data_IF_989578791358
#
_entry.id   IF_989578791358
#
_cell.length_a   1.000
_cell.length_b   1.000
_cell.length_c   1.000
_cell.angle_alpha   90.00
_cell.angle_beta   90.00
_cell.angle_gamma   90.00
#
_symmetry.space_group_name_H-M   'P 1'
#
loop_
_entity.id
_entity.type
_entity.pdbx_description
1 polymer ?
#
# COMPACT_ATOMS: atom_id res chain seq x y z
N UNK A 1 33.59 36.60 -29.07
CA UNK A 1 32.69 37.77 -29.55
C UNK A 1 31.11 36.56 -29.26
N UNK A 2 30.79 36.73 -27.66
CA UNK A 2 29.01 36.12 -27.97
C UNK A 2 28.13 37.14 -27.91
N UNK A 3 27.21 36.94 -28.31
CA UNK A 3 26.62 37.97 -28.50
C UNK A 3 24.77 37.52 -28.26
N UNK A 4 24.77 37.88 -26.65
CA UNK A 4 23.27 37.20 -25.85
C UNK A 4 22.42 38.21 -26.63
N UNK A 5 20.88 37.51 -26.85
CA UNK A 5 19.85 38.13 -27.55
C UNK A 5 19.16 37.70 -26.25
N UNK A 6 18.63 39.03 -25.71
CA UNK A 6 17.73 39.10 -24.71
C UNK A 6 16.18 39.32 -25.13
N UNK A 7 15.31 38.66 -25.11
CA UNK A 7 13.77 38.65 -25.65
C UNK A 7 13.28 39.33 -24.70
N UNK A 8 12.57 40.57 -24.40
CA UNK A 8 11.81 41.42 -23.69
C UNK A 8 9.93 40.89 -24.08
N UNK A 9 9.43 40.24 -23.21
CA UNK A 9 8.20 40.17 -24.06
C UNK A 9 7.22 41.32 -23.19
N UNK A 10 6.74 42.19 -23.80
CA UNK A 10 5.38 43.57 -23.46
C UNK A 10 4.22 42.77 -24.01
N UNK A 11 3.68 42.35 -22.34
CA UNK A 11 2.41 42.32 -22.22
C UNK A 11 1.45 43.72 -22.67
N UNK A 12 0.45 43.90 -23.69
CA UNK A 12 -0.36 45.26 -24.01
C UNK A 12 -1.53 44.76 -23.26
N UNK A 13 -1.42 45.92 -22.62
CA UNK A 13 -2.84 46.16 -21.37
C UNK A 13 -4.13 46.74 -22.87
N UNK A 14 -4.99 45.21 -23.00
CA UNK A 14 -6.35 45.93 -23.47
C UNK A 14 -7.48 46.37 -22.57
N UNK A 15 -7.49 47.96 -22.17
CA UNK A 15 -8.49 48.50 -22.04
C UNK A 15 -9.85 48.52 -22.93
N UNK A 16 -10.74 47.82 -22.24
CA UNK A 16 -11.95 47.49 -22.53
C UNK A 16 -12.72 48.63 -22.08
N UNK A 17 -13.50 49.63 -22.37
CA UNK A 17 -14.12 50.79 -22.10
C UNK A 17 -15.29 50.41 -22.57
N UNK A 18 -16.43 49.56 -21.38
CA UNK A 18 -18.16 49.59 -20.83
C UNK A 18 -18.37 50.90 -20.12
N UNK A 19 -18.78 51.99 -20.84
CA UNK A 19 -19.60 52.82 -20.47
C UNK A 19 -20.80 52.63 -19.77
N UNK A 20 -21.27 52.28 -19.00
CA UNK A 20 -22.85 52.16 -17.94
C UNK A 20 -22.76 53.32 -17.06
N UNK A 21 -24.08 53.49 -17.57
CA UNK A 21 -24.92 54.68 -16.94
C UNK A 21 -24.67 54.48 -15.19
N UNK A 22 -24.42 55.75 -14.79
CA UNK A 22 -24.37 55.78 -12.85
C UNK A 22 -26.05 55.96 -12.63
N UNK A 23 -26.65 54.95 -12.21
CA UNK A 23 -27.53 55.18 -11.07
C UNK A 23 -27.13 55.60 -9.56
N UNK A 24 -27.44 57.08 -8.94
CA UNK A 24 -27.29 57.19 -7.69
C UNK A 24 -27.96 56.22 -7.23
N UNK A 25 -27.49 55.43 -6.68
CA UNK A 25 -28.56 55.30 -5.51
C UNK A 25 -27.94 55.34 -4.08
N UNK A 26 -29.34 56.27 -3.11
CA UNK A 26 -28.93 56.89 -2.10
C UNK A 26 -28.78 55.63 -1.10
N UNK A 27 -27.80 56.23 -0.02
CA UNK A 27 -27.33 55.74 0.83
C UNK A 27 -27.97 55.01 1.97
N UNK A 28 -28.38 53.74 2.36
CA UNK A 28 -28.68 52.97 3.44
C UNK A 28 -27.20 52.70 3.73
N UNK A 29 -27.54 53.42 5.71
CA UNK A 29 -26.65 52.74 6.15
C UNK A 29 -26.31 51.41 6.49
N UNK A 30 -25.59 49.84 5.76
CA UNK A 30 -25.40 48.84 6.24
C UNK A 30 -24.69 48.74 7.40
N UNK A 31 -25.77 47.83 8.46
CA UNK A 31 -25.28 47.77 10.01
C UNK A 31 -23.39 46.67 9.58
N UNK A 32 -22.89 47.40 10.41
CA UNK A 32 -21.18 46.53 10.12
C UNK A 32 -21.19 45.55 10.95
N UNK A 33 -21.21 44.20 9.42
CA UNK A 33 -21.31 42.69 10.10
C UNK A 33 -20.48 42.43 11.01
N UNK A 34 -20.27 42.15 12.06
CA UNK A 34 -20.05 41.51 13.08
C UNK A 34 -18.92 40.86 12.21
N UNK A 35 -17.66 40.26 12.67
CA UNK A 35 -16.75 39.78 12.19
C UNK A 35 -16.91 38.54 13.42
N UNK A 36 -17.86 37.37 12.97
CA UNK A 36 -17.99 36.58 13.45
C UNK A 36 -16.47 35.85 13.18
N UNK A 37 -15.91 35.59 13.77
CA UNK A 37 -14.36 34.79 14.01
C UNK A 37 -14.50 33.64 14.14
N UNK A 38 -14.40 32.83 13.19
CA UNK A 38 -14.32 31.77 12.65
C UNK A 38 -13.21 31.34 13.74
N UNK A 39 -12.88 30.83 14.73
CA UNK A 39 -12.24 30.18 15.22
C UNK A 39 -12.45 28.55 14.64
N UNK A 40 -11.08 28.92 13.88
CA UNK A 40 -10.58 27.49 13.41
C UNK A 40 -10.29 26.66 14.59
N UNK A 41 -11.30 25.60 14.61
CA UNK A 41 -10.56 25.07 15.90
C UNK A 41 -9.75 23.75 15.15
N UNK A 42 -8.74 23.67 15.61
CA UNK A 42 -7.20 23.09 15.49
C UNK A 42 -7.96 21.53 15.52
N UNK A 43 -8.10 21.03 14.71
CA UNK A 43 -8.19 18.99 14.87
C UNK A 43 -6.82 18.69 14.89
N UNK A 44 -6.51 18.21 16.62
CA UNK A 44 -5.96 17.84 17.10
C UNK A 44 -6.10 16.14 16.41
N UNK A 45 -5.21 16.05 15.25
CA UNK A 45 -4.77 14.50 14.97
C UNK A 45 -4.60 13.27 16.23
N UNK A 46 -6.15 13.30 16.73
CA UNK A 46 -6.33 11.75 17.90
C UNK A 46 -4.76 11.14 17.11
N UNK A 47 -4.09 9.70 18.40
CA UNK A 47 -3.42 9.22 17.95
C UNK A 47 -4.54 7.81 16.59
N UNK A 48 -3.05 7.23 16.03
CA UNK A 48 -3.31 6.28 15.77
C UNK A 48 -4.37 5.01 16.19
N UNK A 49 -5.36 4.81 15.88
CA UNK A 49 -6.30 3.52 16.27
C UNK A 49 -5.19 2.26 16.44
N UNK A 50 -4.73 1.99 15.08
CA UNK A 50 -4.10 0.72 15.05
C UNK A 50 -2.94 1.10 15.87
N UNK A 51 -2.06 1.90 16.12
CA UNK A 51 -0.75 2.30 16.50
C UNK A 51 -1.17 1.69 18.18
N UNK A 52 -2.12 2.14 18.95
CA UNK A 52 -2.77 2.04 20.06
C UNK A 52 -2.56 0.58 20.80
N UNK A 53 -2.91 -0.78 20.01
CA UNK A 53 -3.04 -1.72 20.04
C UNK A 53 -2.05 -2.55 20.18
N UNK A 54 -2.01 -3.11 21.82
CA UNK A 54 -0.73 -3.95 21.64
C UNK A 54 -0.32 -5.00 20.64
N UNK A 55 0.82 -5.42 20.60
CA UNK A 55 1.38 -6.93 19.53
C UNK A 55 1.46 -7.79 20.99
N UNK A 56 0.31 -9.02 20.87
CA UNK A 56 0.55 -10.03 21.74
C UNK A 56 1.97 -10.77 21.20
N UNK A 57 2.70 -11.41 22.14
CA UNK A 57 3.67 -11.76 21.66
C UNK A 57 3.95 -13.62 21.78
N UNK A 58 3.39 -14.50 20.77
CA UNK A 58 3.40 -15.86 21.88
C UNK A 58 4.40 -16.67 22.49
N UNK A 59 3.99 -17.68 22.92
CA UNK A 59 5.59 -18.22 23.81
C UNK A 59 6.65 -18.68 22.60
N UNK A 60 6.55 -19.19 21.58
CA UNK A 60 7.35 -19.96 20.86
C UNK A 60 8.11 -19.33 20.16
N UNK A 61 7.84 -17.49 20.51
CA UNK A 61 8.60 -16.08 19.67
C UNK A 61 9.43 -15.57 20.45
N UNK A 62 10.79 -15.63 19.87
CA UNK A 62 11.59 -14.48 20.86
C UNK A 62 12.75 -13.24 20.45
N UNK A 63 12.15 -11.80 20.93
CA UNK A 63 12.30 -10.73 20.97
C UNK A 63 13.51 -10.44 21.59
N UNK A 64 14.43 -9.61 20.47
CA UNK A 64 15.57 -9.05 21.70
C UNK A 64 15.49 -7.50 20.54
N UNK A 65 15.46 -6.47 21.79
CA UNK A 65 15.08 -5.02 21.11
C UNK A 65 16.75 -4.31 21.53
N UNK A 66 17.59 -4.23 20.75
CA UNK A 66 18.39 -3.07 20.74
C UNK A 66 18.60 -1.85 20.15
N UNK A 67 17.83 -1.17 21.17
CA UNK A 67 17.89 0.62 20.67
C UNK A 67 16.45 0.70 20.01
N UNK A 68 16.87 0.80 18.99
CA UNK A 68 15.73 1.47 17.53
C UNK A 68 15.84 -0.45 16.96
N UNK A 69 16.35 -1.66 16.61
CA UNK A 69 16.41 -2.55 16.12
C UNK A 69 15.78 -3.67 16.53
N UNK A 70 14.76 -4.05 16.13
CA UNK A 70 14.22 -5.42 16.64
C UNK A 70 14.53 -6.48 15.94
N UNK A 71 15.20 -7.35 16.57
CA UNK A 71 14.82 -8.84 15.95
C UNK A 71 14.23 -10.12 16.55
N UNK A 72 13.11 -10.65 15.85
CA UNK A 72 12.30 -11.53 16.01
C UNK A 72 12.47 -13.26 15.47
N UNK A 73 12.71 -14.05 16.51
CA UNK A 73 13.34 -15.42 15.82
C UNK A 73 11.74 -16.01 16.85
N UNK A 74 11.95 -17.33 16.04
CA UNK A 74 10.63 -17.97 16.18
C UNK A 74 11.31 -19.48 15.23
N UNK A 75 9.69 -20.29 14.75
CA UNK A 75 10.08 -21.81 14.61
C UNK A 75 10.35 -21.47 13.29
N UNK A 76 9.85 -20.44 12.64
CA UNK A 76 9.82 -20.81 10.98
C UNK A 76 11.51 -19.63 10.07
N UNK A 77 11.66 -18.69 11.17
CA UNK A 77 12.70 -18.28 10.92
C UNK A 77 13.07 -17.17 11.75
N UNK A 78 14.01 -16.01 11.36
CA UNK A 78 14.46 -14.69 11.99
C UNK A 78 14.05 -13.56 11.09
N UNK A 79 13.39 -12.45 11.74
CA UNK A 79 13.51 -11.29 10.89
C UNK A 79 13.92 -9.65 11.97
N UNK A 80 14.18 -9.15 11.22
CA UNK A 80 14.96 -8.12 11.92
C UNK A 80 14.21 -6.61 11.39
N UNK A 81 14.01 -5.60 12.12
CA UNK A 81 13.21 -4.09 11.18
C UNK A 81 14.02 -3.32 12.08
N UNK A 82 14.13 -1.88 11.92
CA UNK A 82 14.84 -1.10 12.49
C UNK A 82 13.69 0.08 12.14
N UNK A 83 12.94 0.60 13.48
CA UNK A 83 12.30 1.91 13.51
C UNK A 83 12.86 2.94 13.73
N UNK A 84 12.69 4.10 12.84
CA UNK A 84 13.01 5.37 12.91
C UNK A 84 13.12 5.76 14.32
N UNK A 85 13.43 7.22 14.31
CA UNK A 85 13.87 8.10 15.60
C UNK A 85 12.38 8.52 15.95
N UNK A 86 11.27 8.52 15.75
CA UNK A 86 9.95 9.16 15.87
C UNK A 86 9.38 8.23 17.03
N UNK A 87 9.93 6.81 16.64
CA UNK A 87 8.71 5.48 17.15
C UNK A 87 10.15 4.91 18.19
N UNK A 88 9.00 4.96 19.11
CA UNK A 88 10.07 3.94 20.81
C UNK A 88 9.23 2.52 20.43
N UNK A 89 9.40 1.59 20.86
CA UNK A 89 9.02 0.44 21.00
C UNK A 89 9.42 -0.48 22.75
N UNK A 90 8.23 -0.24 23.27
CA UNK A 90 8.30 -0.97 25.22
C UNK A 90 7.66 -2.39 25.29
N UNK A 91 8.49 -3.09 25.91
CA UNK A 91 7.81 -4.51 26.63
C UNK A 91 6.52 -4.12 27.72
N UNK A 92 5.54 -4.49 27.41
CA UNK A 92 4.97 -4.67 28.71
C UNK A 92 4.71 -5.34 29.52
N UNK A 93 4.63 -5.67 31.13
CA UNK A 93 4.79 -6.61 31.94
C UNK A 93 4.06 -7.79 31.17
N UNK A 94 3.01 -7.62 30.92
CA UNK A 94 2.19 -8.88 30.33
C UNK A 94 2.94 -9.52 29.17
N UNK A 95 4.17 -9.10 28.89
CA UNK A 95 5.06 -9.64 27.22
C UNK A 95 4.67 -9.47 26.01
N UNK A 96 3.29 -8.18 26.27
CA UNK A 96 3.23 -7.96 24.99
C UNK A 96 3.53 -6.32 24.48
N UNK A 97 4.16 -6.23 23.36
CA UNK A 97 4.96 -5.22 22.43
C UNK A 97 4.07 -3.74 22.16
N UNK A 98 4.49 -3.04 23.05
CA UNK A 98 3.76 -1.71 22.55
C UNK A 98 4.47 -0.77 21.56
N UNK A 99 4.02 -0.12 20.75
CA UNK A 99 4.78 1.07 20.01
C UNK A 99 4.09 2.06 20.65
N UNK A 100 5.06 3.33 20.45
CA UNK A 100 4.70 4.77 21.54
C UNK A 100 5.24 5.66 20.51
N UNK A 101 4.48 6.74 20.64
CA UNK A 101 5.27 7.89 19.54
C UNK A 101 6.45 8.60 20.22
N UNK A 102 7.50 8.97 20.14
CA UNK A 102 8.44 9.87 20.90
C UNK A 102 8.32 11.68 20.82
N UNK A 103 7.78 11.80 19.73
CA UNK A 103 7.64 13.62 19.21
C UNK A 103 6.00 13.11 18.62
N UNK A 104 5.35 14.45 19.28
CA UNK A 104 3.91 14.70 18.48
C UNK A 104 4.49 15.46 17.06
N UNK A 105 4.43 14.55 16.43
CA UNK A 105 4.56 15.23 14.19
C UNK A 105 3.27 15.08 13.72
N UNK A 106 3.24 15.11 12.61
CA UNK A 106 1.96 14.22 11.62
C UNK A 106 2.83 12.96 10.93
N UNK A 107 4.23 13.04 11.00
CA UNK A 107 4.75 12.23 10.45
C UNK A 107 5.38 10.98 11.58
N UNK A 108 5.34 10.96 12.95
CA UNK A 108 5.23 10.77 13.85
C UNK A 108 3.83 9.64 14.13
N UNK A 109 3.15 10.22 13.53
CA UNK A 109 1.41 9.77 13.76
C UNK A 109 1.35 8.53 12.61
N UNK A 110 1.79 8.98 11.35
CA UNK A 110 1.83 8.46 10.35
C UNK A 110 2.67 6.80 10.85
N UNK A 111 3.98 7.02 11.37
CA UNK A 111 5.16 5.96 11.59
C UNK A 111 4.25 5.19 12.64
N UNK A 112 3.44 5.77 13.73
CA UNK A 112 2.92 4.74 14.76
C UNK A 112 1.91 3.67 14.21
N UNK A 113 1.13 3.88 13.12
CA UNK A 113 0.10 2.70 13.03
C UNK A 113 1.15 2.25 11.77
N UNK A 114 1.81 2.10 11.13
CA UNK A 114 3.01 1.43 10.09
C UNK A 114 4.01 0.73 11.03
N UNK A 115 4.39 1.30 11.59
CA UNK A 115 5.23 0.17 12.43
C UNK A 115 4.89 -0.73 13.04
N UNK A 116 3.87 -0.51 13.95
CA UNK A 116 2.80 -1.47 15.16
C UNK A 116 2.51 -2.59 14.12
N UNK A 117 1.88 -1.94 12.66
CA UNK A 117 1.62 -3.41 11.76
C UNK A 117 2.87 -3.97 11.12
N UNK A 118 4.12 -3.37 11.08
CA UNK A 118 5.01 -4.15 10.80
C UNK A 118 5.69 -5.13 11.63
N UNK A 119 5.45 -4.49 12.60
CA UNK A 119 6.16 -5.57 14.28
C UNK A 119 5.06 -6.62 14.14
N UNK A 120 3.83 -6.59 14.32
CA UNK A 120 2.68 -7.53 13.74
C UNK A 120 3.14 -8.66 13.14
N UNK A 121 3.22 -7.91 12.03
CA UNK A 121 3.73 -9.04 10.80
C UNK A 121 4.71 -10.05 10.70
N UNK A 122 6.07 -9.56 11.58
CA UNK A 122 7.34 -10.17 12.22
C UNK A 122 6.65 -11.06 13.33
N UNK A 123 6.21 -10.47 14.25
CA UNK A 123 5.86 -11.91 14.96
C UNK A 123 4.66 -12.67 14.19
N UNK A 124 3.57 -12.52 13.57
CA UNK A 124 3.35 -13.73 13.05
C UNK A 124 3.66 -14.31 11.97
N UNK A 125 4.39 -13.53 11.65
CA UNK A 125 4.92 -14.12 10.41
C UNK A 125 5.81 -15.26 10.47
N UNK A 126 6.99 -15.04 12.04
CA UNK A 126 8.03 -15.81 12.16
C UNK A 126 7.26 -16.97 13.10
N UNK A 127 5.83 -16.98 13.54
CA UNK A 127 4.96 -17.70 14.53
C UNK A 127 4.41 -18.82 13.62
N UNK A 128 3.39 -17.89 12.80
CA UNK A 128 2.35 -18.88 11.89
C UNK A 128 2.85 -18.88 10.57
N UNK A 129 3.61 -17.87 10.02
CA UNK A 129 4.01 -17.66 8.49
C UNK A 129 2.35 -17.14 8.06
N UNK A 130 2.77 -16.84 6.79
CA UNK A 130 1.86 -16.43 5.77
C UNK A 130 1.46 -17.12 4.55
N UNK A 131 0.25 -17.25 4.12
CA UNK A 131 -0.37 -17.75 2.47
C UNK A 131 -0.35 -16.54 1.83
N UNK A 132 -0.86 -16.59 0.67
CA UNK A 132 -0.68 -16.02 -0.46
C UNK A 132 -1.84 -16.91 -1.94
N UNK A 133 -2.64 -16.98 -1.93
CA UNK A 133 -3.02 -18.04 -2.95
C UNK A 133 -3.81 -17.23 -4.38
N UNK A 134 -3.23 -17.75 -5.38
CA UNK A 134 -3.28 -17.36 -6.97
C UNK A 134 -4.06 -18.58 -7.39
N UNK A 135 -4.92 -18.08 -8.52
CA UNK A 135 -5.41 -19.08 -9.13
C UNK A 135 -5.26 -18.50 -10.80
N UNK A 136 -5.32 -19.49 -11.72
CA UNK A 136 -5.05 -19.39 -12.77
C UNK A 136 -6.16 -19.60 -13.68
N UNK A 137 -6.90 -19.15 -14.54
CA UNK A 137 -8.44 -18.93 -15.30
C UNK A 137 -7.94 -18.41 -16.64
N UNK A 138 -8.12 -19.90 -17.22
CA UNK A 138 -7.95 -19.95 -18.58
C UNK A 138 -7.63 -21.29 -19.57
N UNK A 139 -8.33 -21.51 -20.84
CA UNK A 139 -7.69 -22.66 -21.15
C UNK A 139 -6.48 -22.62 -21.46
N UNK A 140 -5.59 -23.80 -21.01
CA UNK A 140 -4.11 -24.28 -21.45
C UNK A 140 -2.96 -23.37 -20.38
N UNK A 141 -3.59 -22.62 -19.04
CA UNK A 141 -3.25 -22.48 -18.31
C UNK A 141 -2.78 -23.34 -16.95
N UNK A 142 -1.44 -23.44 -16.93
CA UNK A 142 -0.73 -24.40 -16.04
C UNK A 142 0.43 -23.86 -15.73
N UNK A 143 0.25 -24.04 -14.18
CA UNK A 143 1.92 -23.72 -13.41
C UNK A 143 2.76 -25.29 -12.75
N UNK A 144 3.56 -25.39 -12.85
CA UNK A 144 4.65 -26.29 -12.37
C UNK A 144 5.79 -25.84 -11.58
N UNK A 145 6.22 -26.72 -10.30
CA UNK A 145 7.22 -26.53 -9.99
C UNK A 145 8.54 -26.87 -10.29
N UNK A 146 9.51 -26.58 -11.04
CA UNK A 146 10.88 -27.37 -11.48
C UNK A 146 12.11 -27.08 -10.63
N UNK A 147 12.06 -27.38 -9.62
CA UNK A 147 13.63 -27.53 -8.44
C UNK A 147 13.21 -26.25 -7.83
N UNK A 148 13.67 -24.89 -7.93
CA UNK A 148 13.27 -23.74 -7.22
C UNK A 148 13.01 -23.08 -8.31
N UNK A 149 12.67 -23.22 -9.38
CA UNK A 149 11.92 -22.25 -10.46
C UNK A 149 10.17 -22.63 -10.35
N UNK A 150 9.52 -21.53 -10.23
CA UNK A 150 8.15 -21.52 -10.96
C UNK A 150 8.09 -21.80 -12.54
N UNK A 151 7.68 -22.67 -13.19
CA UNK A 151 7.55 -22.27 -14.64
C UNK A 151 5.56 -22.06 -14.99
N UNK A 152 5.27 -21.23 -15.54
CA UNK A 152 3.94 -20.45 -15.88
C UNK A 152 4.03 -21.15 -17.52
N UNK A 153 3.11 -21.45 -17.79
CA UNK A 153 2.74 -21.75 -19.10
C UNK A 153 0.75 -20.64 -19.49
N UNK A 154 1.02 -19.62 -19.92
CA UNK A 154 0.08 -18.28 -19.61
C UNK A 154 -0.58 -17.73 -21.19
N UNK A 155 -0.04 -18.99 -21.91
CA UNK A 155 -0.52 -18.36 -23.17
C UNK A 155 0.84 -17.62 -24.26
N UNK A 156 1.62 -17.53 -23.56
CA UNK A 156 3.17 -17.00 -24.70
C UNK A 156 3.16 -18.35 -25.19
N UNK A 157 4.25 -17.86 -26.30
CA UNK A 157 4.78 -18.77 -27.44
C UNK A 157 6.14 -19.61 -26.43
N UNK A 158 6.29 -18.99 -25.36
CA UNK A 158 7.17 -19.37 -24.39
C UNK A 158 6.81 -19.66 -22.56
N UNK A 159 7.09 -20.53 -22.06
CA UNK A 159 7.12 -21.06 -20.68
C UNK A 159 7.66 -19.32 -19.71
N UNK A 160 7.23 -18.75 -18.88
CA UNK A 160 7.76 -18.07 -18.13
C UNK A 160 8.02 -18.92 -16.90
N UNK A 161 9.69 -18.44 -17.10
CA UNK A 161 10.52 -19.39 -15.75
C UNK A 161 10.65 -18.18 -14.61
N UNK A 162 10.44 -18.45 -13.04
CA UNK A 162 10.39 -17.45 -12.04
C UNK A 162 11.28 -18.11 -11.06
N UNK A 163 12.45 -17.54 -10.42
CA UNK A 163 13.40 -18.48 -9.73
C UNK A 163 12.29 -17.87 -8.38
N UNK A 164 11.95 -19.08 -7.25
CA UNK A 164 11.45 -18.95 -5.95
C UNK A 164 12.65 -18.08 -4.99
N UNK A 165 12.51 -17.04 -4.43
CA UNK A 165 13.63 -16.51 -3.45
C UNK A 165 13.63 -17.26 -2.19
N UNK A 166 15.10 -16.84 -1.70
CA UNK A 166 14.85 -18.09 -0.54
C UNK A 166 13.83 -17.47 0.78
N UNK A 167 13.48 -18.39 1.45
CA UNK A 167 12.26 -18.50 2.62
C UNK A 167 11.24 -18.63 1.81
N UNK A 168 10.82 -18.57 0.78
CA UNK A 168 9.54 -19.01 0.25
C UNK A 168 9.23 -20.17 -0.34
N UNK A 169 8.42 -20.75 -0.09
CA UNK A 169 7.88 -22.01 -0.63
C UNK A 169 6.37 -21.80 -1.38
N UNK A 170 6.36 -22.60 -2.75
CA UNK A 170 5.55 -22.86 -3.27
C UNK A 170 4.87 -23.98 -3.62
N UNK A 171 3.58 -24.12 -3.52
CA UNK A 171 3.07 -25.41 -3.99
C UNK A 171 1.82 -25.04 -4.76
N UNK A 172 1.79 -26.13 -5.96
CA UNK A 172 1.08 -25.80 -6.71
C UNK A 172 -0.21 -27.40 -6.71
N UNK A 173 -1.48 -26.56 -6.98
CA UNK A 173 -2.55 -28.09 -6.61
C UNK A 173 -3.08 -27.74 -8.34
N UNK A 174 -3.62 -28.57 -8.42
CA UNK A 174 -3.96 -28.62 -9.81
C UNK A 174 -3.52 -28.63 -11.33
N UNK A 175 -2.61 -27.97 -10.89
CA UNK A 175 -1.87 -27.12 -12.37
C UNK A 175 -2.33 -25.85 -12.14
N UNK A 176 -3.17 -25.32 -11.61
CA UNK A 176 -4.43 -24.28 -11.74
C UNK A 176 -4.16 -23.30 -10.21
N UNK A 177 -3.69 -24.03 -9.60
CA UNK A 177 -3.48 -23.47 -7.94
C UNK A 177 -2.29 -23.31 -7.70
N UNK A 178 -1.84 -21.83 -7.24
CA UNK A 178 -0.09 -21.72 -6.83
C UNK A 178 -0.69 -21.07 -5.28
N UNK A 179 -0.23 -21.92 -4.33
CA UNK A 179 -0.04 -21.49 -2.74
C UNK A 179 1.71 -20.80 -2.67
N UNK A 180 1.67 -19.91 -2.37
CA UNK A 180 2.84 -19.10 -1.92
C UNK A 180 2.51 -19.10 -0.36
N UNK A 181 4.31 -19.57 0.86
CA UNK A 181 3.81 -19.45 1.54
C UNK A 181 5.23 -19.18 2.56
N UNK A 182 5.58 -18.70 3.23
CA UNK A 182 7.02 -17.93 3.99
C UNK A 182 6.34 -17.43 5.27
N UNK A 183 7.38 -16.81 5.41
CA UNK A 183 7.54 -15.86 7.14
C UNK A 183 7.59 -14.28 6.73
N UNK A 184 7.87 -14.02 5.55
CA UNK A 184 8.09 -12.48 4.55
C UNK A 184 6.88 -12.09 4.29
N UNK A 185 5.88 -11.80 4.90
CA UNK A 185 4.61 -10.99 3.99
C UNK A 185 4.99 -10.23 2.90
N UNK A 186 6.07 -9.13 3.59
CA UNK A 186 6.49 -8.61 1.68
C UNK A 186 6.86 -9.46 1.01
N UNK A 187 7.57 -10.23 1.28
CA UNK A 187 8.54 -11.17 0.26
C UNK A 187 7.31 -11.86 -0.50
N UNK A 188 6.35 -12.33 -0.06
CA UNK A 188 5.13 -13.04 -0.56
C UNK A 188 4.79 -12.65 -1.04
N UNK A 189 4.35 -11.57 -0.51
CA UNK A 189 3.13 -10.45 -1.26
C UNK A 189 4.31 -9.67 -3.03
N UNK A 190 5.10 -9.56 -3.01
CA UNK A 190 5.84 -9.51 -4.15
C UNK A 190 5.90 -10.50 -5.15
N UNK A 191 6.44 -11.92 -4.50
CA UNK A 191 6.56 -12.65 -5.54
C UNK A 191 5.15 -12.78 -6.09
N UNK A 192 3.91 -13.24 -5.49
CA UNK A 192 2.91 -13.17 -6.17
C UNK A 192 2.67 -11.91 -6.62
N UNK A 193 2.47 -10.84 -6.70
CA UNK A 193 1.97 -9.54 -6.91
C UNK A 193 2.74 -9.98 -8.66
N UNK A 194 4.18 -10.76 -8.88
CA UNK A 194 4.89 -10.68 -10.01
C UNK A 194 4.43 -11.85 -10.61
N UNK A 195 4.07 -12.81 -10.11
CA UNK A 195 3.55 -13.86 -11.08
C UNK A 195 2.13 -13.61 -11.38
N UNK A 196 1.48 -12.22 -10.90
CA UNK A 196 0.16 -11.62 -11.29
C UNK A 196 0.30 -11.20 -12.69
N UNK A 197 1.68 -10.57 -12.90
CA UNK A 197 1.81 -8.94 -14.03
C UNK A 197 2.58 -9.76 -14.78
N UNK A 198 2.52 -10.66 -14.96
CA UNK A 198 2.59 -11.40 -16.04
C UNK A 198 1.63 -11.73 -17.24
N UNK A 199 0.38 -12.01 -16.56
CA UNK A 199 -0.90 -11.87 -16.95
C UNK A 199 -1.86 -11.76 -16.15
N UNK A 200 -2.35 -10.13 -15.69
CA UNK A 200 -3.02 -9.49 -14.72
C UNK A 200 -4.67 -10.25 -15.66
N UNK A 201 -6.03 -10.74 -14.78
CA UNK A 201 -6.84 -11.03 -15.19
C UNK A 201 -7.72 -10.06 -15.86
N UNK A 202 -8.28 -10.62 -17.20
CA UNK A 202 -9.17 -9.93 -18.46
C UNK A 202 -10.54 -9.35 -17.90
N UNK A 203 -10.80 -8.15 -18.18
CA UNK A 203 -11.62 -7.20 -17.74
C UNK A 203 -13.28 -8.30 -18.38
N UNK A 204 -13.43 -8.85 -19.32
CA UNK A 204 -14.36 -9.27 -20.16
C UNK A 204 -14.75 -10.77 -19.65
N UNK A 205 -13.63 -11.66 -19.80
CA UNK A 205 -14.16 -12.51 -19.50
C UNK A 205 -13.15 -13.59 -18.41
N UNK A 206 -12.04 -13.01 -17.81
CA UNK A 206 -11.74 -12.92 -16.56
C UNK A 206 -10.34 -13.97 -16.64
N UNK A 207 -10.02 -14.36 -18.19
CA UNK A 207 -8.68 -14.77 -18.03
C UNK A 207 -7.72 -14.51 -17.44
N UNK A 208 -6.73 -14.93 -16.48
CA UNK A 208 -5.55 -14.67 -16.22
C UNK A 208 -5.13 -15.23 -14.79
N UNK A 209 -4.33 -14.50 -14.09
CA UNK A 209 -3.79 -15.29 -12.80
C UNK A 209 -4.34 -14.20 -11.91
N UNK A 210 -5.58 -14.47 -11.04
CA UNK A 210 -5.63 -13.52 -10.36
C UNK A 210 -5.74 -14.31 -8.83
N UNK A 211 -5.84 -13.72 -7.24
CA UNK A 211 -5.72 -13.76 -6.21
C UNK A 211 -7.16 -14.89 -6.21
N UNK A 212 -6.79 -15.61 -4.97
CA UNK A 212 -8.04 -16.71 -4.65
C UNK A 212 -8.97 -15.76 -4.35
N UNK A 213 -9.04 -14.46 -3.59
CA UNK A 213 -10.17 -13.55 -2.59
C UNK A 213 -10.15 -12.56 -3.76
N UNK A 214 -9.96 -12.22 -4.89
CA UNK A 214 -10.11 -11.40 -5.85
C UNK A 214 -11.53 -11.28 -6.78
N UNK A 215 -12.24 -10.73 -6.15
CA UNK A 215 -13.53 -10.33 -7.45
C UNK A 215 -12.87 -9.22 -8.91
N UNK A 216 -13.08 -10.35 -9.99
CA UNK A 216 -12.99 -9.50 -11.20
C UNK A 216 -14.02 -8.53 -11.06
N UNK A 217 -14.02 -7.21 -11.20
CA UNK A 217 -14.91 -6.36 -12.56
C UNK A 217 -15.03 -6.89 -13.79
N UNK A 218 -16.05 -7.74 -14.43
CA UNK A 218 -15.88 -7.85 -15.66
C UNK A 218 -16.67 -6.70 -16.02
N UNK A 219 -16.72 -6.46 -17.59
CA UNK A 219 -17.10 -5.30 -18.42
C UNK A 219 -18.01 -6.16 -19.68
N UNK A 220 -19.68 -5.63 -19.66
CA UNK A 220 -20.50 -6.25 -21.14
C UNK A 220 -19.53 -5.92 -22.10
N UNK A 221 -19.67 -6.87 -23.23
CA UNK A 221 -18.94 -6.83 -24.29
C UNK A 221 -19.46 -6.09 -25.54
N UNK A 222 -19.26 -5.56 -26.57
CA UNK A 222 -20.07 -4.94 -27.32
C UNK A 222 -21.49 -5.29 -27.82
N UNK A 223 -22.54 -4.92 -26.71
CA UNK A 223 -24.40 -5.50 -26.91
C UNK A 223 -24.01 -4.84 -28.64
N UNK A 224 -24.57 -6.73 -28.39
CA UNK A 224 -25.29 -6.86 -29.92
C UNK A 224 -26.03 -5.71 -30.33
N UNK A 225 -26.22 -5.07 -31.28
CA UNK A 225 -27.63 -3.90 -31.74
C UNK A 225 -28.67 -5.30 -31.46
N UNK A 226 -29.40 -5.00 -30.46
CA UNK A 226 -31.18 -5.94 -31.05
C UNK A 226 -31.55 -4.69 -32.16
N UNK A 227 -31.81 -5.65 -32.95
CA UNK A 227 -32.54 -5.66 -34.50
C UNK A 227 -33.75 -5.57 -33.38
#
# INVERSE_FOLDING_TARGET
MASTVTSSFQISNLKSGFLGERNKFRGSSVPSAAHVGFSRKTTECKESRIGKQPVDVPSNVTIKLEGQDIAVKGPLGELALSYPREVLVEREESGALRVKKAVETRRANQMHGLFRTLTDNLVVGVSKGFEKKLQLVGVGYRATVEGNDVVLNLGFSHPVRMTIPDGLKVKVEENTRITVSGYDKSEIGQFAASIRRWRPPEPYKGKGVKYADEIVRRKEGKAGKKK
#
